data_IF_835672799593
#
_entry.id   IF_835672799593
#
_cell.length_a   1.000
_cell.length_b   1.000
_cell.length_c   1.000
_cell.angle_alpha   90.00
_cell.angle_beta   90.00
_cell.angle_gamma   90.00
#
_symmetry.space_group_name_H-M   'P 1'
#
loop_
_entity.id
_entity.type
_entity.pdbx_description
1 polymer ?
#
# COMPACT_ATOMS: atom_id res chain seq x y z
N UNK A 1 22.42 -25.06 -19.81
CA UNK A 1 21.54 -23.76 -19.25
C UNK A 1 21.59 -22.43 -18.96
N UNK A 2 21.25 -21.45 -19.69
CA UNK A 2 21.70 -20.71 -19.56
C UNK A 2 21.50 -19.99 -18.05
N UNK A 3 22.81 -19.17 -17.58
CA UNK A 3 22.46 -18.24 -16.08
C UNK A 3 22.09 -17.52 -16.28
N UNK A 4 21.37 -16.83 -17.37
CA UNK A 4 20.81 -15.62 -17.41
C UNK A 4 19.56 -15.07 -17.01
N UNK A 5 18.51 -16.25 -16.64
CA UNK A 5 17.22 -16.58 -16.74
C UNK A 5 16.84 -16.06 -15.32
N UNK A 6 16.39 -14.91 -14.52
CA UNK A 6 15.57 -14.97 -13.31
C UNK A 6 14.41 -16.09 -13.31
N UNK A 7 14.58 -16.87 -12.54
CA UNK A 7 13.62 -17.70 -11.98
C UNK A 7 11.91 -16.98 -12.39
N UNK A 8 10.84 -17.36 -13.14
CA UNK A 8 9.86 -17.14 -13.53
C UNK A 8 8.93 -16.64 -12.39
N UNK A 9 8.82 -17.35 -11.54
CA UNK A 9 8.72 -16.70 -10.16
C UNK A 9 8.65 -15.80 -9.49
N UNK A 10 9.96 -15.25 -9.23
CA UNK A 10 10.35 -13.89 -8.95
C UNK A 10 9.77 -12.74 -9.77
N UNK A 11 10.00 -13.31 -11.32
CA UNK A 11 9.60 -12.20 -11.94
C UNK A 11 8.23 -11.87 -12.23
N UNK A 12 7.51 -12.83 -12.45
CA UNK A 12 6.19 -12.73 -11.29
C UNK A 12 5.81 -12.16 -9.85
N UNK A 13 6.31 -12.54 -9.00
CA UNK A 13 6.11 -11.62 -8.03
C UNK A 13 6.27 -10.38 -7.68
N UNK A 14 7.70 -9.65 -8.42
CA UNK A 14 7.78 -8.33 -8.63
C UNK A 14 7.00 -7.67 -9.59
N UNK A 15 6.70 -7.94 -10.92
CA UNK A 15 5.56 -7.28 -11.71
C UNK A 15 4.26 -7.10 -11.31
N UNK A 16 3.56 -7.96 -10.34
CA UNK A 16 2.30 -8.21 -9.91
C UNK A 16 2.84 -7.50 -7.93
N UNK A 17 3.32 -7.79 -7.80
CA UNK A 17 3.36 -7.51 -6.06
C UNK A 17 2.97 -6.15 -5.94
N UNK A 18 3.28 -5.15 -6.69
CA UNK A 18 2.39 -4.04 -5.91
C UNK A 18 1.27 -4.09 -6.57
N UNK A 19 0.74 -4.24 -7.64
CA UNK A 19 -0.46 -4.67 -7.96
C UNK A 19 -1.21 -5.15 -7.02
N UNK A 20 -1.23 -6.37 -6.49
CA UNK A 20 -1.27 -7.20 -5.03
C UNK A 20 -1.69 -6.32 -3.71
N UNK A 21 -0.50 -5.39 -3.72
CA UNK A 21 -0.61 -4.49 -2.34
C UNK A 21 -1.34 -3.62 -2.82
N UNK A 22 -1.61 -2.81 -3.87
CA UNK A 22 -2.33 -1.84 -4.14
C UNK A 22 -3.95 -2.40 -3.97
N UNK A 23 -4.31 -3.44 -4.76
CA UNK A 23 -5.46 -4.70 -4.51
C UNK A 23 -5.94 -4.32 -3.13
N UNK A 24 -5.42 -4.69 -2.32
CA UNK A 24 -5.35 -5.08 -0.55
C UNK A 24 -5.47 -3.83 -0.40
N UNK A 25 -5.16 -2.54 -0.22
CA UNK A 25 -5.18 -1.76 -0.19
C UNK A 25 -6.69 -0.53 -0.24
N UNK A 26 -7.05 -1.20 -1.63
CA UNK A 26 -8.72 -0.82 -2.59
C UNK A 26 -9.54 -1.50 -1.53
N UNK A 27 -9.35 -3.19 -1.41
CA UNK A 27 -10.15 -3.93 -0.20
C UNK A 27 -10.43 -3.03 0.76
N UNK A 28 -9.32 -2.90 1.81
CA UNK A 28 -8.97 -1.90 3.13
C UNK A 28 -9.98 -1.02 3.00
N UNK A 29 -9.76 -0.27 1.82
CA UNK A 29 -10.89 1.23 1.87
C UNK A 29 -12.00 1.01 1.70
N UNK A 30 -12.52 -0.05 1.00
CA UNK A 30 -14.09 -0.75 0.97
C UNK A 30 -14.10 -0.88 2.36
N UNK A 31 -13.45 -1.58 2.69
CA UNK A 31 -14.08 -2.88 3.92
C UNK A 31 -14.25 -1.32 4.85
N UNK A 32 -13.31 -0.29 5.23
CA UNK A 32 -13.30 0.78 6.10
C UNK A 32 -14.46 1.76 5.75
N UNK A 33 -14.85 2.05 4.52
CA UNK A 33 -15.96 2.50 3.75
C UNK A 33 -17.26 2.28 4.53
N UNK A 34 -17.68 0.98 4.26
CA UNK A 34 -18.45 0.10 4.54
C UNK A 34 -18.83 -0.05 6.15
N UNK A 35 -17.70 0.10 7.17
CA UNK A 35 -17.89 0.68 8.58
C UNK A 35 -18.44 1.83 8.63
N UNK A 36 -17.93 3.00 7.87
CA UNK A 36 -18.11 4.45 8.51
C UNK A 36 -19.56 4.56 8.47
N UNK A 37 -19.70 3.74 6.83
CA UNK A 37 -21.13 4.10 6.75
C UNK A 37 -22.59 3.66 7.31
N UNK A 38 -22.24 2.45 8.08
CA UNK A 38 -22.93 1.34 8.85
C UNK A 38 -23.12 2.84 10.44
N UNK A 39 -22.02 3.23 10.66
CA UNK A 39 -21.98 3.97 12.12
C UNK A 39 -22.84 5.39 12.05
N UNK A 40 -22.33 6.19 10.16
CA UNK A 40 -22.43 7.10 10.19
C UNK A 40 -24.40 6.89 9.61
N UNK A 41 -25.11 6.09 9.85
CA UNK A 41 -26.32 5.62 8.70
C UNK A 41 -26.46 6.31 7.60
N UNK A 42 -25.55 6.52 6.91
CA UNK A 42 -25.52 6.46 5.41
C UNK A 42 -26.03 5.71 4.28
N UNK A 43 -27.15 5.48 3.86
CA UNK A 43 -27.96 4.88 3.16
C UNK A 43 -27.38 5.37 1.96
N UNK A 44 -27.44 6.81 1.50
CA UNK A 44 -27.06 7.41 -0.10
C UNK A 44 -25.82 7.24 -0.82
N UNK A 45 -25.28 6.87 -1.81
CA UNK A 45 -24.57 7.91 -1.98
C UNK A 45 -22.88 6.68 -2.09
N UNK A 46 -23.36 5.22 -2.10
CA UNK A 46 -22.50 4.32 -2.37
C UNK A 46 -21.35 4.59 -3.05
N UNK A 47 -22.00 4.61 -4.52
CA UNK A 47 -20.70 5.12 -5.48
C UNK A 47 -19.54 5.48 -5.47
N UNK A 48 -20.33 7.19 -4.91
CA UNK A 48 -19.49 8.10 -4.67
C UNK A 48 -18.69 8.33 -3.72
N UNK A 49 -18.45 7.38 -2.36
CA UNK A 49 -17.71 7.46 -1.33
C UNK A 49 -16.76 5.93 -2.05
N UNK A 50 -17.09 4.60 -2.19
CA UNK A 50 -16.87 3.98 -2.69
C UNK A 50 -15.57 3.53 -3.43
N UNK A 51 -15.68 4.88 -4.95
CA UNK A 51 -15.23 5.40 -5.84
C UNK A 51 -13.34 5.40 -5.60
N UNK A 52 -13.47 6.62 -5.03
CA UNK A 52 -12.48 7.65 -4.23
C UNK A 52 -11.72 6.92 -2.79
N UNK A 53 -12.49 6.12 -2.40
CA UNK A 53 -11.60 5.36 -1.04
C UNK A 53 -11.04 3.96 -1.50
N UNK A 54 -11.37 2.92 -2.85
CA UNK A 54 -10.72 1.91 -3.67
C UNK A 54 -9.65 2.45 -4.35
N UNK A 55 -10.06 3.81 -5.16
CA UNK A 55 -8.93 4.35 -6.20
C UNK A 55 -7.94 4.78 -6.28
N UNK A 56 -8.21 5.70 -4.76
CA UNK A 56 -7.12 6.46 -4.20
C UNK A 56 -6.01 5.49 -4.02
N UNK A 57 -6.74 5.11 -2.90
CA UNK A 57 -5.14 4.19 -1.98
C UNK A 57 -4.84 2.76 -2.46
N UNK A 58 -5.48 2.57 -3.65
CA UNK A 58 -4.75 2.08 -4.91
C UNK A 58 -3.76 2.54 -5.52
N UNK A 59 -3.93 3.71 -6.52
CA UNK A 59 -3.10 4.30 -7.18
C UNK A 59 -1.76 4.95 -6.02
N UNK A 60 -2.46 5.62 -4.78
CA UNK A 60 -1.04 6.10 -4.11
C UNK A 60 -0.56 5.05 -3.51
N UNK A 61 -1.07 3.36 -3.18
CA UNK A 61 -0.06 2.42 -3.03
C UNK A 61 1.19 1.83 -3.79
N UNK A 62 0.33 1.86 -5.22
CA UNK A 62 1.00 1.14 -6.17
C UNK A 62 2.33 2.24 -6.59
N UNK A 63 1.71 4.13 -6.53
CA UNK A 63 2.86 4.83 -6.72
C UNK A 63 3.94 4.79 -6.10
N UNK A 64 3.67 4.68 -4.57
CA UNK A 64 4.56 4.47 -3.16
C UNK A 64 5.91 3.67 -3.54
N UNK A 65 5.01 2.67 -3.79
CA UNK A 65 5.92 1.44 -3.97
C UNK A 65 6.79 1.78 -5.12
N UNK A 66 6.55 1.64 -6.34
CA UNK A 66 7.22 1.97 -7.72
C UNK A 66 8.53 2.87 -7.12
N UNK A 67 8.06 4.27 -6.58
CA UNK A 67 8.70 5.18 -6.10
C UNK A 67 9.88 4.96 -5.47
N UNK A 68 9.44 4.26 -3.93
CA UNK A 68 10.26 4.58 -2.74
C UNK A 68 10.90 2.82 -2.54
N UNK A 69 10.79 2.18 -3.32
CA UNK A 69 11.28 0.54 -3.67
C UNK A 69 11.40 0.37 -4.71
N UNK A 70 10.66 0.02 -6.00
CA UNK A 70 11.27 0.15 -7.46
C UNK A 70 12.65 0.99 -8.06
N UNK A 71 12.12 1.74 -7.80
CA UNK A 71 13.18 2.81 -8.26
C UNK A 71 14.30 3.31 -7.46
N UNK A 72 14.21 3.34 -6.52
CA UNK A 72 15.36 3.30 -4.95
C UNK A 72 16.20 2.38 -5.28
N UNK A 73 15.94 0.81 -5.38
CA UNK A 73 16.51 -0.24 -5.57
C UNK A 73 17.15 0.27 -7.01
N UNK A 74 16.81 0.05 -7.77
CA UNK A 74 17.46 0.35 -9.16
C UNK A 74 18.33 1.64 -9.67
N UNK A 75 17.88 2.72 -9.14
CA UNK A 75 18.64 4.01 -8.86
C UNK A 75 19.87 4.11 -8.23
N UNK A 76 20.19 3.63 -6.78
CA UNK A 76 20.97 3.72 -6.19
C UNK A 76 21.52 2.44 -5.81
N UNK A 77 21.39 1.31 -6.06
CA UNK A 77 22.27 -0.11 -5.87
C UNK A 77 22.46 -0.26 -4.02
N UNK A 78 21.93 0.18 -3.28
CA UNK A 78 21.40 0.27 -1.88
C UNK A 78 21.58 -1.22 -1.44
N UNK A 79 22.77 -1.63 -0.88
CA UNK A 79 23.24 -2.98 -0.55
C UNK A 79 22.67 -3.20 0.57
N UNK A 80 21.55 -2.78 1.48
CA UNK A 80 20.89 -2.84 2.50
C UNK A 80 19.29 -3.88 2.42
N UNK A 81 19.44 -4.94 2.92
CA UNK A 81 18.30 -6.02 2.93
C UNK A 81 17.06 -4.64 4.01
N UNK A 82 18.03 -4.17 4.79
CA UNK A 82 17.00 -3.87 5.57
C UNK A 82 16.25 -2.53 5.62
N UNK A 83 16.97 -1.73 4.46
CA UNK A 83 16.49 -0.49 4.08
C UNK A 83 15.23 -0.75 3.48
N UNK A 84 15.38 -1.89 2.55
CA UNK A 84 13.89 -2.34 1.21
C UNK A 84 13.05 -3.15 2.01
N UNK A 85 13.21 -3.94 3.03
CA UNK A 85 11.90 -4.01 3.73
C UNK A 85 11.18 -3.08 5.10
N UNK A 86 12.05 -2.10 5.77
CA UNK A 86 11.68 -0.83 5.84
C UNK A 86 10.66 -0.20 5.14
N UNK A 87 10.99 0.29 3.79
CA UNK A 87 10.53 1.05 3.10
C UNK A 87 9.10 0.19 2.41
N UNK A 88 9.40 -0.97 2.18
CA UNK A 88 8.31 -1.55 1.89
C UNK A 88 6.89 -1.63 3.01
N UNK A 89 7.51 -1.81 4.62
CA UNK A 89 6.96 -2.53 5.60
C UNK A 89 6.14 -1.02 5.65
N UNK A 90 6.66 0.33 5.54
CA UNK A 90 6.07 1.77 5.80
C UNK A 90 5.18 1.83 4.59
N UNK A 91 5.56 1.77 3.32
CA UNK A 91 4.40 1.66 2.33
C UNK A 91 3.24 0.88 2.72
N UNK A 92 3.42 -0.53 2.97
CA UNK A 92 1.94 -1.04 3.22
C UNK A 92 1.21 -0.52 4.47
N UNK A 93 1.78 -0.56 5.34
CA UNK A 93 1.00 0.00 6.58
C UNK A 93 0.40 1.65 6.16
N UNK A 94 1.42 2.40 6.20
CA UNK A 94 0.37 4.23 5.59
C UNK A 94 0.22 3.74 4.48
N UNK A 95 0.50 3.44 3.16
CA UNK A 95 -0.17 3.84 2.21
C UNK A 95 -1.48 2.37 2.11
N UNK A 96 -1.06 1.32 2.44
CA UNK A 96 -2.24 0.28 2.04
C UNK A 96 -3.20 0.06 3.35
N UNK A 97 -3.33 0.53 4.89
CA UNK A 97 -4.11 0.71 6.00
C UNK A 97 -4.26 2.07 6.15
N UNK A 98 -3.55 2.85 6.97
CA UNK A 98 -3.52 4.27 7.49
C UNK A 98 -4.10 5.08 6.40
N UNK A 99 -3.59 5.43 5.64
CA UNK A 99 -4.05 6.28 3.91
C UNK A 99 -6.09 5.78 3.89
N UNK A 100 -6.13 4.27 4.25
CA UNK A 100 -7.68 4.26 3.33
C UNK A 100 -9.00 4.04 4.72
N UNK A 101 -7.87 4.44 5.68
CA UNK A 101 -9.08 4.51 6.68
C UNK A 101 -9.30 6.01 7.24
N UNK A 102 -7.84 7.01 7.07
CA UNK A 102 -8.37 8.39 7.44
C UNK A 102 -9.07 8.97 6.14
N UNK A 103 -8.50 8.41 4.75
CA UNK A 103 -9.47 8.51 3.63
C UNK A 103 -10.61 8.77 4.38
N UNK A 104 -11.28 7.17 4.45
CA UNK A 104 -12.67 6.82 4.36
C UNK A 104 -13.37 7.68 5.39
N UNK A 105 -12.63 8.12 6.95
CA UNK A 105 -13.32 8.67 7.76
C UNK A 105 -13.52 10.38 7.21
N UNK A 106 -12.94 10.94 6.53
CA UNK A 106 -12.95 12.43 5.97
C UNK A 106 -14.18 12.37 4.69
N UNK A 107 -13.83 11.28 3.83
CA UNK A 107 -15.07 11.28 3.22
C UNK A 107 -16.39 10.71 3.37
N UNK A 108 -16.71 9.88 4.87
CA UNK A 108 -18.22 10.02 5.06
C UNK A 108 -18.76 10.97 5.94
N UNK A 109 -17.51 11.43 7.14
CA UNK A 109 -17.66 12.94 7.58
C UNK A 109 -18.57 14.02 6.77
N UNK A 110 -18.05 14.34 5.60
CA UNK A 110 -17.89 14.97 4.57
C UNK A 110 -19.54 14.48 4.36
N UNK A 111 -19.82 13.35 3.86
CA UNK A 111 -21.34 12.81 2.92
C UNK A 111 -22.44 13.21 4.27
N UNK A 112 -22.12 12.44 5.27
CA UNK A 112 -22.93 12.65 6.58
C UNK A 112 -23.42 14.13 6.73
N UNK A 113 -22.52 15.18 6.65
CA UNK A 113 -22.61 16.85 6.72
C UNK A 113 -23.32 16.87 5.76
N UNK A 114 -23.34 16.70 4.46
CA UNK A 114 -23.81 17.19 3.43
C UNK A 114 -25.27 16.28 3.13
N UNK A 115 -25.31 15.32 3.75
CA UNK A 115 -26.74 14.79 3.33
C UNK A 115 -27.34 14.49 5.20
N UNK A 116 -27.19 15.77 6.45
CA UNK A 116 -27.72 15.98 7.56
C UNK A 116 -28.20 14.91 7.72
N UNK A 117 -27.67 13.61 8.13
CA UNK A 117 -27.86 12.06 8.28
C UNK A 117 -26.86 11.45 9.40
N UNK A 118 -26.28 12.88 10.12
CA UNK A 118 -26.13 12.54 11.89
C UNK A 118 -25.69 13.62 12.11
N UNK A 119 -26.10 14.43 13.61
CA UNK A 119 -26.08 15.36 14.49
C UNK A 119 -24.29 15.65 14.82
N UNK A 120 -23.94 16.82 13.42
CA UNK A 120 -22.68 16.99 13.54
C UNK A 120 -22.38 17.92 14.96
N UNK A 121 -20.99 17.46 15.50
CA UNK A 121 -20.59 17.85 16.50
C UNK A 121 -20.14 19.42 16.66
N UNK A 122 -20.52 19.70 17.64
CA UNK A 122 -20.65 21.34 18.25
C UNK A 122 -19.06 21.82 17.44
N UNK A 123 -18.19 22.82 17.21
CA UNK A 123 -17.66 23.60 16.81
C UNK A 123 -16.16 23.11 17.75
N UNK A 124 -16.31 22.53 19.00
CA UNK A 124 -15.34 22.69 20.25
C UNK A 124 -15.02 21.08 20.36
N UNK A 125 -15.84 20.12 19.14
CA UNK A 125 -16.15 18.47 19.65
C UNK A 125 -15.57 17.90 18.67
N UNK A 126 -14.84 18.71 17.59
CA UNK A 126 -15.23 17.62 16.61
C UNK A 126 -14.20 16.70 16.21
N UNK A 127 -12.83 16.90 16.86
CA UNK A 127 -12.35 15.94 17.35
C UNK A 127 -11.91 14.89 17.84
N UNK A 128 -12.77 14.94 18.80
CA UNK A 128 -12.93 13.84 19.79
C UNK A 128 -14.15 12.75 19.07
N UNK A 129 -15.20 13.63 18.45
CA UNK A 129 -16.04 12.65 17.15
C UNK A 129 -15.71 12.12 16.42
N UNK A 130 -14.46 12.36 15.85
CA UNK A 130 -13.52 11.73 14.51
C UNK A 130 -12.86 10.71 15.51
N UNK A 131 -12.55 10.56 16.41
CA UNK A 131 -11.94 9.80 17.14
C UNK A 131 -12.44 9.07 17.86
N UNK A 132 -14.06 8.94 18.35
CA UNK A 132 -15.09 8.22 18.58
C UNK A 132 -15.82 7.11 17.63
N UNK A 133 -15.76 7.95 16.83
CA UNK A 133 -15.94 7.18 15.50
C UNK A 133 -14.67 6.10 15.06
N UNK A 134 -13.83 6.64 14.38
CA UNK A 134 -12.49 5.65 13.89
C UNK A 134 -12.22 4.45 15.08
N UNK A 135 -12.33 4.87 16.51
CA UNK A 135 -12.31 3.77 17.67
C UNK A 135 -12.51 2.46 17.03
N UNK A 136 -13.47 2.69 17.37
CA UNK A 136 -14.26 1.07 16.68
C UNK A 136 -13.77 0.07 15.42
N UNK A 137 -13.99 1.17 14.41
CA UNK A 137 -13.26 0.93 13.16
C UNK A 137 -11.77 0.52 13.31
N UNK A 138 -10.86 1.38 13.94
CA UNK A 138 -9.64 0.69 13.75
C UNK A 138 -9.39 -0.42 14.85
N UNK A 139 -10.44 -1.24 15.83
CA UNK A 139 -10.34 -2.14 16.37
C UNK A 139 -10.68 -3.04 15.41
N UNK A 140 -11.35 -3.25 14.71
CA UNK A 140 -12.19 -4.09 13.45
C UNK A 140 -10.90 -4.01 12.77
N UNK A 141 -10.37 -3.39 12.10
CA UNK A 141 -9.32 -3.15 10.77
C UNK A 141 -7.80 -3.36 11.28
N UNK A 142 -7.81 -3.29 12.44
CA UNK A 142 -6.69 -3.73 13.10
C UNK A 142 -5.83 -5.53 12.29
N UNK A 143 -6.67 -6.25 12.54
CA UNK A 143 -5.91 -7.66 11.96
C UNK A 143 -5.75 -7.30 9.87
N UNK A 144 -6.38 -6.22 9.24
CA UNK A 144 -6.32 -5.88 8.17
C UNK A 144 -4.88 -5.43 7.82
N UNK A 145 -4.51 -4.12 9.47
CA UNK A 145 -3.71 -3.77 8.87
C UNK A 145 -2.26 -3.99 9.77
N UNK A 146 -2.45 -5.72 10.23
CA UNK A 146 -1.08 -6.78 11.00
C UNK A 146 -1.28 -7.43 9.28
N UNK A 147 -1.98 -7.74 8.33
CA UNK A 147 -1.77 -8.18 7.40
C UNK A 147 -0.93 -7.73 6.59
N UNK A 148 -1.27 -6.41 6.00
CA UNK A 148 -1.02 -5.15 5.44
C UNK A 148 0.83 -5.02 5.33
N UNK A 149 1.08 -5.15 6.42
CA UNK A 149 2.70 -5.21 7.54
C UNK A 149 3.03 -6.40 6.92
N UNK A 150 2.65 -7.61 7.29
CA UNK A 150 3.49 -8.84 6.76
C UNK A 150 3.64 -8.75 5.35
N UNK A 151 2.32 -8.34 4.85
CA UNK A 151 2.80 -8.91 3.22
C UNK A 151 3.43 -7.65 2.82
N UNK A 152 3.90 -6.41 3.18
CA UNK A 152 4.48 -5.42 2.82
C UNK A 152 5.90 -5.51 3.05
N UNK A 153 6.13 -6.05 4.22
CA UNK A 153 7.60 -6.53 4.67
C UNK A 153 8.38 -7.84 3.27
N UNK A 154 7.17 -8.66 3.51
CA UNK A 154 7.25 -9.75 2.45
C UNK A 154 7.48 -9.31 1.36
N UNK A 155 6.99 -8.47 0.74
CA UNK A 155 7.14 -8.12 -0.37
C UNK A 155 8.31 -7.34 -0.44
N UNK A 156 8.70 -6.23 -0.04
CA UNK A 156 10.06 -5.63 0.29
C UNK A 156 11.46 -6.83 0.36
N UNK A 157 11.03 -7.93 1.18
CA UNK A 157 12.45 -8.76 1.27
C UNK A 157 12.55 -9.72 -0.42
N UNK A 158 11.74 -10.17 -0.50
CA UNK A 158 11.16 -10.51 -2.25
C UNK A 158 12.13 -9.93 -3.52
N UNK A 159 11.83 -8.51 -3.25
CA UNK A 159 12.28 -7.79 -4.19
C UNK A 159 13.62 -7.46 -4.21
N UNK A 160 14.63 -7.34 -2.79
CA UNK A 160 15.51 -7.05 -2.57
C UNK A 160 16.36 -8.53 -2.71
N UNK A 161 15.76 -9.87 -2.66
CA UNK A 161 16.34 -10.70 -2.85
C UNK A 161 16.61 -10.81 -4.72
N UNK A 162 15.68 -10.49 -5.70
CA UNK A 162 15.64 -10.59 -6.92
C UNK A 162 16.10 -9.74 -7.63
N UNK A 163 16.43 -8.57 -6.79
CA UNK A 163 17.64 -7.41 -7.22
C UNK A 163 18.73 -7.76 -7.38
N UNK A 164 18.89 -8.07 -6.10
CA UNK A 164 20.06 -8.61 -5.91
C UNK A 164 20.85 -10.38 -6.68
N UNK A 165 20.32 -11.10 -7.02
CA UNK A 165 20.40 -12.11 -7.88
C UNK A 165 20.75 -11.61 -9.28
N UNK A 166 19.70 -10.58 -10.05
CA UNK A 166 19.90 -9.93 -11.29
C UNK A 166 21.22 -8.50 -11.00
N UNK A 167 21.39 -7.72 -10.12
CA UNK A 167 23.13 -7.29 -9.88
C UNK A 167 24.07 -8.07 -10.46
N UNK A 168 24.47 -9.60 -9.46
CA UNK A 168 24.95 -10.53 -9.60
C UNK A 168 25.44 -10.70 -10.93
N UNK A 169 23.91 -11.30 -11.79
CA UNK A 169 24.62 -11.62 -13.04
C UNK A 169 24.35 -10.42 -14.05
N UNK A 170 24.14 -9.40 -13.85
CA UNK A 170 24.57 -8.63 -15.07
C UNK A 170 26.86 -7.73 -14.70
N UNK A 171 26.63 -8.07 -13.39
CA UNK A 171 27.80 -7.66 -13.59
C UNK A 171 29.03 -8.92 -13.46
N UNK A 172 28.36 -9.67 -13.20
CA UNK A 172 29.02 -11.39 -13.70
C UNK A 172 29.38 -11.28 -15.42
N UNK A 173 28.30 -11.07 -16.25
CA UNK A 173 28.09 -10.67 -17.79
C UNK A 173 29.20 -9.83 -18.18
N UNK A 174 29.15 -8.29 -17.20
CA UNK A 174 29.85 -7.74 -17.84
C UNK A 174 31.38 -7.67 -17.87
N UNK A 175 31.77 -8.66 -16.54
CA UNK A 175 33.15 -8.72 -16.33
C UNK A 175 33.44 -9.85 -17.73
N UNK A 176 32.92 -10.74 -18.41
CA UNK A 176 32.89 -11.46 -19.48
C UNK A 176 33.30 -10.46 -21.05
N UNK A 177 32.23 -9.64 -20.89
CA UNK A 177 32.21 -8.91 -21.90
C UNK A 177 33.20 -7.74 -22.05
N UNK A 178 34.01 -7.70 -21.12
CA UNK A 178 35.43 -6.73 -20.84
C UNK A 178 36.82 -8.00 -20.91
N UNK A 179 36.50 -9.21 -20.92
CA UNK A 179 37.78 -10.05 -21.58
C UNK A 179 37.52 -10.06 -22.90
N UNK A 180 36.25 -10.26 -23.90
CA UNK A 180 36.41 -10.21 -25.42
C UNK A 180 36.83 -9.29 -25.92
N UNK A 181 37.37 -7.97 -25.30
CA UNK A 181 37.84 -7.44 -26.31
C UNK A 181 39.60 -7.16 -26.22
N UNK A 182 40.87 -7.49 -25.89
CA UNK A 182 41.59 -8.23 -26.27
C UNK A 182 42.42 -9.21 -27.09
#
# INVERSE_FOLDING_TARGET
>A
TNPCTLPDIDKKFFKYGNLYLGGNAAFAGLISNSLYRRTLNISKGFIASSLPTAALPFLVTAGLYNVLVSDSLVSSGLNCPTCAMTRGALVGVVGGGGYPILLALAVNIFLAARLNTAPMPERGNVLRHWVDVSRPILRQMRPVLLLQAIFGTYLGSRDFETYTKLARVTFSSGGEELETKD
#
